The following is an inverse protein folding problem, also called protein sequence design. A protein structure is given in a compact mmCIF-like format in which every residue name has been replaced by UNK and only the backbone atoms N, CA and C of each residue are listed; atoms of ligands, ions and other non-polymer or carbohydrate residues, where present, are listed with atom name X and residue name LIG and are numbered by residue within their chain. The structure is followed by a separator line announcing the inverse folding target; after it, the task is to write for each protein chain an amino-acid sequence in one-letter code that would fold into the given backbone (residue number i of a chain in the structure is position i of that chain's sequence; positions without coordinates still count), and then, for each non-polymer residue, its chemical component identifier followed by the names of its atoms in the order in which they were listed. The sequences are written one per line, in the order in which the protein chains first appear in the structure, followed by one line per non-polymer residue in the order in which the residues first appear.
data_IF_639775432645
#
_entry.id   IF_639775432645
#
_cell.length_a   1.000
_cell.length_b   1.000
_cell.length_c   1.000
_cell.angle_alpha   90.00
_cell.angle_beta   90.00
_cell.angle_gamma   90.00
#
_symmetry.space_group_name_H-M   'P 1'
#
loop_
_entity.id
_entity.type
_entity.pdbx_description
1 polymer ?
#
# COMPACT_ATOMS: atom_id res chain seq x y z
N UNK A 1 5.33 -4.21 -11.93
CA UNK A 1 5.20 -4.52 -10.88
C UNK A 1 4.82 -6.15 -10.14
N UNK A 2 3.65 -6.72 -10.85
CA UNK A 2 3.61 -8.01 -10.16
C UNK A 2 4.38 -9.06 -10.98
N UNK A 3 4.40 -8.89 -12.12
CA UNK A 3 5.88 -9.84 -12.73
C UNK A 3 6.60 -10.12 -11.90
N UNK A 4 7.32 -8.65 -11.74
CA UNK A 4 8.63 -8.81 -10.85
C UNK A 4 8.52 -9.20 -9.58
N UNK A 5 7.99 -9.02 -8.96
CA UNK A 5 7.42 -9.42 -7.48
C UNK A 5 7.18 -11.42 -7.41
N UNK A 6 6.80 -11.72 -8.79
CA UNK A 6 6.82 -13.52 -8.85
C UNK A 6 8.02 -13.86 -9.15
N UNK A 7 8.46 -13.11 -9.57
CA UNK A 7 10.04 -13.72 -10.09
C UNK A 7 10.88 -13.86 -9.12
N UNK A 8 10.86 -12.21 -8.21
CA UNK A 8 11.52 -12.23 -7.45
C UNK A 8 11.10 -13.42 -6.12
N UNK A 9 9.89 -13.65 -6.07
CA UNK A 9 9.48 -14.74 -5.26
C UNK A 9 9.73 -16.43 -5.82
N UNK A 10 10.01 -16.36 -7.15
CA UNK A 10 10.34 -17.13 -7.61
C UNK A 10 12.24 -17.59 -7.22
N UNK A 11 12.67 -16.70 -7.28
CA UNK A 11 14.34 -16.87 -7.17
C UNK A 11 14.53 -16.90 -5.52
N UNK A 12 13.72 -16.46 -4.85
CA UNK A 12 13.96 -16.60 -3.29
C UNK A 12 13.50 -17.94 -3.13
N UNK A 13 12.90 -18.91 -4.14
CA UNK A 13 12.39 -20.04 -3.53
C UNK A 13 13.48 -21.17 -4.61
N UNK A 14 14.61 -20.71 -4.94
CA UNK A 14 15.66 -21.36 -6.25
C UNK A 14 15.13 -21.94 -7.20
N UNK A 15 13.68 -21.11 -8.18
CA UNK A 15 13.05 -21.65 -8.97
C UNK A 15 13.45 -20.65 -10.38
N UNK A 16 14.36 -21.22 -11.08
CA UNK A 16 14.78 -20.45 -12.45
C UNK A 16 13.34 -19.80 -13.13
N UNK A 17 13.25 -18.22 -13.76
CA UNK A 17 12.07 -18.15 -14.26
C UNK A 17 12.64 -16.83 -15.28
N UNK A 18 11.86 -16.51 -16.40
CA UNK A 18 12.00 -15.48 -17.38
C UNK A 18 10.89 -14.46 -17.17
N UNK A 19 11.18 -13.38 -17.12
CA UNK A 19 10.10 -12.36 -17.27
C UNK A 19 10.13 -11.82 -18.61
N UNK A 20 9.21 -12.05 -19.35
CA UNK A 20 8.96 -11.17 -20.78
C UNK A 20 8.15 -9.77 -20.88
N UNK A 21 8.52 -8.94 -21.29
CA UNK A 21 7.68 -7.59 -21.01
C UNK A 21 7.96 -7.07 -22.73
N UNK A 22 6.48 -7.20 -22.86
CA UNK A 22 6.09 -6.42 -24.71
C UNK A 22 6.38 -4.99 -24.85
N UNK A 23 6.47 -4.55 -24.02
CA UNK A 23 6.90 -2.74 -24.00
C UNK A 23 7.99 -2.29 -22.81
N UNK A 24 8.25 -0.80 -22.75
CA UNK A 24 9.46 -0.69 -21.92
C UNK A 24 8.58 -1.08 -20.26
N UNK A 25 9.66 -0.86 -19.78
CA UNK A 25 9.62 -0.87 -18.21
C UNK A 25 8.22 0.49 -17.53
N UNK A 26 7.84 -0.49 -16.43
CA UNK A 26 6.47 0.69 -16.00
C UNK A 26 5.38 0.86 -17.04
N UNK A 27 5.39 1.12 -17.95
CA UNK A 27 4.85 1.38 -19.08
C UNK A 27 3.20 1.19 -18.98
N UNK A 28 2.88 0.09 -18.32
CA UNK A 28 1.64 -0.06 -17.92
C UNK A 28 1.04 0.24 -16.42
N UNK A 29 0.03 0.02 -15.85
CA UNK A 29 -0.38 0.45 -14.55
C UNK A 29 0.75 0.51 -13.28
N UNK A 30 1.79 0.04 -13.37
CA UNK A 30 2.73 0.53 -12.77
C UNK A 30 3.53 1.73 -13.09
N UNK A 31 3.90 2.48 -13.85
CA UNK A 31 4.37 3.77 -13.79
C UNK A 31 2.98 4.81 -14.33
N UNK A 32 1.71 4.60 -13.82
CA UNK A 32 0.61 5.33 -14.27
C UNK A 32 -0.65 5.19 -12.67
N UNK A 33 -0.02 5.02 -12.10
CA UNK A 33 -0.67 4.77 -10.42
C UNK A 33 -0.49 6.51 -9.52
N UNK A 34 -1.25 6.83 -8.69
CA UNK A 34 -1.14 8.18 -8.25
C UNK A 34 0.00 8.30 -7.24
N UNK A 35 0.59 7.44 -6.68
CA UNK A 35 2.38 7.14 -6.43
C UNK A 35 2.05 7.10 -4.70
N UNK A 36 0.51 6.98 -4.12
CA UNK A 36 0.30 7.05 -2.83
C UNK A 36 0.57 5.53 -2.17
N UNK A 37 1.41 5.60 -1.17
CA UNK A 37 1.75 4.55 -0.51
C UNK A 37 1.04 4.02 0.72
N UNK A 38 -0.24 3.43 0.22
CA UNK A 38 -1.56 3.06 1.53
C UNK A 38 -1.13 2.59 2.77
N UNK A 39 -1.42 3.06 4.07
CA UNK A 39 -1.17 2.44 5.16
C UNK A 39 -2.75 1.79 5.98
N UNK A 40 -3.29 1.89 5.34
CA UNK A 40 -4.71 1.11 5.45
C UNK A 40 -5.98 1.76 5.71
N UNK A 41 -4.78 3.56 6.48
CA UNK A 41 -5.97 3.80 7.09
C UNK A 41 -7.36 4.65 6.28
N UNK A 42 -7.91 4.13 5.29
CA UNK A 42 -8.62 4.21 4.25
C UNK A 42 -9.98 2.96 4.50
N UNK A 43 -9.77 2.34 5.04
CA UNK A 43 -9.66 1.08 5.31
C UNK A 43 -10.04 0.52 7.19
N UNK A 44 -9.73 1.83 7.86
CA UNK A 44 -9.81 1.57 9.35
C UNK A 44 -11.73 1.64 10.17
N UNK A 45 -12.39 1.95 9.56
CA UNK A 45 -13.47 2.40 9.65
C UNK A 45 -14.30 1.43 9.12
N UNK A 46 -14.25 1.18 7.75
CA UNK A 46 -15.27 -0.29 6.91
C UNK A 46 -14.83 -0.91 6.94
N UNK A 47 -13.30 -1.76 7.02
CA UNK A 47 -12.64 -2.86 6.69
C UNK A 47 -11.92 -3.03 7.70
N UNK A 48 -11.59 -3.40 9.01
CA UNK A 48 -10.68 -3.24 9.44
C UNK A 48 -9.90 -4.28 9.31
N UNK A 49 -10.16 -5.38 9.04
CA UNK A 49 -9.38 -6.70 8.62
C UNK A 49 -7.93 -6.31 7.50
N UNK A 50 -8.54 -5.51 6.42
CA UNK A 50 -7.91 -4.85 5.40
C UNK A 50 -7.29 -4.16 5.76
N UNK A 51 -7.44 -3.24 6.59
CA UNK A 51 -6.53 -2.20 7.41
C UNK A 51 -5.35 -2.80 7.45
N UNK A 52 -5.19 -3.81 8.20
CA UNK A 52 -4.30 -4.80 8.84
C UNK A 52 -3.64 -5.51 8.17
N UNK A 53 -3.82 -5.97 7.29
CA UNK A 53 -3.28 -6.58 5.98
C UNK A 53 -2.81 -5.49 5.95
N UNK A 54 -3.26 -4.10 5.34
CA UNK A 54 -2.20 -3.74 4.51
C UNK A 54 -1.22 -2.40 5.30
N UNK A 55 -1.38 -2.47 6.40
CA UNK A 55 -0.25 -2.40 7.43
C UNK A 55 1.17 -3.51 7.63
N UNK A 56 0.72 -4.45 7.78
CA UNK A 56 1.53 -5.82 7.49
C UNK A 56 2.27 -5.54 6.34
N UNK A 57 1.69 -5.49 4.90
CA UNK A 57 2.26 -5.54 3.52
C UNK A 57 3.32 -3.75 3.76
N UNK A 58 2.61 -3.04 4.14
CA UNK A 58 3.54 -1.75 4.20
C UNK A 58 4.70 -1.95 5.17
N UNK A 59 4.56 -2.40 6.29
CA UNK A 59 5.96 -3.06 7.24
C UNK A 59 6.95 -3.16 5.88
N UNK A 60 6.46 -4.48 5.69
CA UNK A 60 7.39 -5.70 4.67
C UNK A 60 8.29 -4.37 2.91
N UNK A 61 7.14 -3.94 2.45
CA UNK A 61 7.42 -3.03 1.93
C UNK A 61 8.45 -1.66 2.19
N UNK A 62 8.54 -1.32 3.10
CA UNK A 62 9.19 -0.30 3.85
C UNK A 62 10.77 -0.81 3.96
N UNK A 63 10.45 -2.71 4.05
CA UNK A 63 11.83 -2.78 4.85
C UNK A 63 12.66 -3.80 3.42
N UNK A 64 12.09 -4.41 2.40
CA UNK A 64 12.71 -4.54 1.23
C UNK A 64 12.77 -3.80 -0.18
N UNK A 65 12.12 -2.69 0.05
CA UNK A 65 11.91 -1.38 -1.05
C UNK A 65 12.02 0.43 -0.28
N UNK A 66 13.27 0.73 0.92
CA UNK A 66 12.93 1.84 1.20
C UNK A 66 13.46 2.84 0.38
N UNK A 67 14.43 2.30 -0.77
CA UNK A 67 14.34 3.92 -1.76
C UNK A 67 13.32 3.70 -3.08
N UNK A 68 12.27 3.64 -2.65
CA UNK A 68 11.04 3.75 -3.68
C UNK A 68 10.66 4.39 -2.68
N UNK A 69 10.29 4.83 -1.19
CA UNK A 69 9.96 5.28 -0.57
C UNK A 69 10.10 6.37 0.09
N UNK A 70 8.71 7.54 -0.32
CA UNK A 70 9.25 8.92 0.09
C UNK A 70 8.68 9.22 1.39
N UNK A 71 9.27 10.14 2.66
CA UNK A 71 8.17 10.72 3.89
C UNK A 71 7.48 11.55 3.52
N UNK A 72 6.71 11.72 2.95
CA UNK A 72 6.21 12.51 2.31
C UNK A 72 4.75 13.02 3.36
N UNK A 73 4.55 12.15 4.64
CA UNK A 73 3.29 11.94 4.50
C UNK A 73 1.83 11.84 3.96
N UNK A 74 0.41 11.58 4.77
CA UNK A 74 -0.37 12.21 4.27
C UNK A 74 -1.88 12.90 4.92
N UNK A 75 -2.62 13.13 3.99
CA UNK A 75 -3.61 13.83 4.94
C UNK A 75 -5.07 13.49 4.89
N UNK A 76 -5.96 13.07 6.12
CA UNK A 76 -7.13 12.86 5.92
C UNK A 76 -8.09 14.13 5.78
N UNK A 77 -8.58 14.51 5.07
CA UNK A 77 -9.32 15.49 5.23
C UNK A 77 -10.86 15.28 5.82
N UNK A 78 -11.63 15.98 6.93
CA UNK A 78 -13.00 16.42 7.17
C UNK A 78 -13.74 17.20 6.18
N UNK A 79 -14.84 16.62 5.78
CA UNK A 79 -15.65 18.21 5.70
C UNK A 79 -16.78 18.33 6.47
N UNK A 80 -17.07 19.94 6.21
CA UNK A 80 -18.03 19.90 7.52
C UNK A 80 -19.27 19.43 7.53
N UNK A 81 -19.54 18.81 6.21
CA UNK A 81 -20.84 17.79 6.06
C UNK A 81 -20.53 16.10 6.52
N UNK A 82 -19.04 16.28 7.02
CA UNK A 82 -18.98 14.61 7.27
C UNK A 82 -19.16 14.42 8.67
N UNK A 83 -19.37 15.45 9.36
CA UNK A 83 -19.85 15.56 10.92
C UNK A 83 -18.58 15.30 11.53
N UNK A 84 -18.77 15.55 13.31
CA UNK A 84 -17.86 15.66 14.17
C UNK A 84 -17.61 14.21 14.24
N UNK A 85 -18.66 13.68 14.62
CA UNK A 85 -18.68 12.04 15.33
C UNK A 85 -18.00 10.80 14.52
N UNK A 86 -17.49 11.38 13.00
CA UNK A 86 -16.85 10.42 12.12
C UNK A 86 -15.19 10.65 11.98
N UNK A 87 -15.02 11.85 12.28
CA UNK A 87 -13.60 11.75 12.82
C UNK A 87 -13.09 11.34 14.28
N UNK A 88 -13.77 11.38 15.42
CA UNK A 88 -13.32 10.66 16.39
C UNK A 88 -13.41 9.12 15.91
N UNK A 89 -14.47 8.51 15.76
CA UNK A 89 -14.64 7.27 15.31
C UNK A 89 -13.16 6.85 14.36
N UNK A 90 -13.22 7.51 13.18
CA UNK A 90 -12.12 7.31 12.40
C UNK A 90 -10.59 7.50 13.40
N UNK A 91 -10.22 8.28 14.00
CA UNK A 91 -8.97 8.32 15.15
C UNK A 91 -8.96 7.15 15.94
N UNK A 92 -9.98 6.70 16.28
CA UNK A 92 -9.88 5.27 17.35
C UNK A 92 -9.97 4.42 16.43
N UNK A 93 -10.62 4.03 15.55
CA UNK A 93 -10.11 2.70 14.63
C UNK A 93 -8.82 3.03 14.00
N UNK A 94 -8.08 3.88 13.58
CA UNK A 94 -6.63 4.05 13.60
C UNK A 94 -5.87 3.51 14.45
N UNK A 95 -6.42 3.70 15.79
CA UNK A 95 -5.33 3.10 16.73
C UNK A 95 -5.55 1.93 17.20
N UNK A 96 -7.00 1.64 16.67
CA UNK A 96 -6.97 -0.20 16.64
C UNK A 96 -6.57 -1.10 15.87
N UNK A 97 -6.18 -0.63 14.63
CA UNK A 97 -5.59 -1.38 13.68
C UNK A 97 -3.82 -1.01 13.62
N UNK A 98 -3.49 -0.21 14.30
CA UNK A 98 -1.80 -0.27 14.37
C UNK A 98 -0.96 0.99 13.04
#
# INVERSE_FOLDING_TARGET
VTGVGISRDLALRGIPSVLIEKGDFASGASGRNHGLFHSGGRYAVSDPEAACECIAENKVLRKIAPHCIEETEGLFVSLPEDGLDFRDKFLRACEEVG
#
